data_IF_280865624175
#
_entry.id   IF_280865624175
#
_cell.length_a   1.000
_cell.length_b   1.000
_cell.length_c   1.000
_cell.angle_alpha   90.00
_cell.angle_beta   90.00
_cell.angle_gamma   90.00
#
_symmetry.space_group_name_H-M   'P 1'
#
loop_
_entity.id
_entity.type
_entity.pdbx_description
1 polymer ?
#
# COMPACT_ATOMS: atom_id res chain seq x y z
N UNK A 1 -2.58 -27.92 -20.11
CA UNK A 1 -1.88 -26.63 -19.89
C UNK A 1 -0.72 -26.72 -18.91
N UNK A 2 0.78 -26.73 -18.61
CA UNK A 2 1.74 -26.72 -17.97
C UNK A 2 1.68 -26.32 -16.96
N UNK A 3 0.76 -25.04 -16.62
CA UNK A 3 0.74 -23.96 -15.73
C UNK A 3 -0.84 -24.18 -15.18
N UNK A 4 -1.58 -24.73 -15.54
CA UNK A 4 -3.13 -24.77 -14.75
C UNK A 4 -2.94 -24.93 -13.60
N UNK A 5 -2.53 -25.16 -12.67
CA UNK A 5 -1.96 -25.26 -11.57
C UNK A 5 -1.36 -24.29 -10.22
N UNK A 6 -0.69 -23.17 -10.94
CA UNK A 6 0.02 -22.54 -10.50
C UNK A 6 -0.87 -21.22 -10.08
N UNK A 7 -0.67 -21.30 -8.88
CA UNK A 7 -1.67 -20.44 -7.63
C UNK A 7 -0.49 -19.13 -7.33
N UNK A 8 0.93 -19.28 -7.39
CA UNK A 8 1.74 -18.52 -6.71
C UNK A 8 2.84 -18.62 -7.61
N UNK A 9 3.05 -17.23 -8.01
CA UNK A 9 4.40 -16.85 -9.06
C UNK A 9 4.99 -16.06 -8.05
N UNK A 10 6.55 -16.28 -8.23
CA UNK A 10 7.61 -15.57 -7.50
C UNK A 10 8.60 -15.38 -8.81
N UNK A 11 8.69 -13.94 -9.51
CA UNK A 11 9.48 -13.50 -10.55
C UNK A 11 10.51 -13.02 -9.91
N UNK A 12 11.79 -13.26 -9.98
CA UNK A 12 12.97 -12.16 -9.63
C UNK A 12 13.56 -12.07 -10.95
N UNK A 13 14.06 -10.87 -11.56
CA UNK A 13 14.79 -10.78 -12.57
C UNK A 13 16.36 -10.43 -12.25
N UNK A 14 16.46 -10.34 -10.68
CA UNK A 14 18.27 -10.02 -10.56
C UNK A 14 18.30 -8.58 -11.48
N UNK A 15 17.42 -7.58 -11.41
CA UNK A 15 17.99 -6.46 -12.37
C UNK A 15 17.81 -6.31 -13.56
N UNK A 16 18.07 -7.73 -14.05
CA UNK A 16 17.62 -7.19 -16.00
C UNK A 16 15.99 -6.92 -16.38
N UNK A 17 16.84 -6.13 -17.63
CA UNK A 17 15.47 -5.33 -18.08
C UNK A 17 14.56 -6.91 -19.05
N UNK A 18 13.14 -6.54 -18.86
CA UNK A 18 12.28 -7.55 -19.22
C UNK A 18 11.92 -6.71 -20.54
N UNK A 19 11.18 -6.70 -21.49
CA UNK A 19 10.33 -5.94 -22.45
C UNK A 19 8.98 -6.49 -21.61
N UNK A 20 8.45 -5.06 -21.63
CA UNK A 20 6.95 -5.22 -20.95
C UNK A 20 6.27 -5.93 -21.86
N UNK A 21 6.03 -6.50 -23.48
CA UNK A 21 5.06 -7.30 -23.86
C UNK A 21 5.85 -8.82 -23.28
N UNK A 22 7.26 -8.77 -23.54
CA UNK A 22 7.19 -10.48 -22.71
C UNK A 22 6.80 -10.45 -21.35
N UNK A 23 6.89 -9.59 -20.16
CA UNK A 23 6.08 -9.70 -18.91
C UNK A 23 4.65 -9.97 -19.14
N UNK A 24 4.03 -9.46 -19.95
CA UNK A 24 2.37 -9.94 -19.99
C UNK A 24 1.97 -10.97 -20.78
N UNK A 25 3.06 -11.69 -21.94
CA UNK A 25 3.15 -13.04 -22.79
C UNK A 25 3.32 -14.02 -21.30
N UNK A 26 4.42 -13.77 -20.20
CA UNK A 26 4.24 -14.23 -19.61
C UNK A 26 3.62 -14.90 -18.57
N UNK A 27 2.44 -13.78 -18.08
CA UNK A 27 1.62 -13.40 -17.04
C UNK A 27 0.42 -14.19 -17.71
N UNK A 28 0.06 -14.22 -18.93
CA UNK A 28 -1.16 -14.60 -19.77
C UNK A 28 -0.75 -16.22 -19.91
N UNK A 29 -0.40 -16.89 -19.77
CA UNK A 29 0.20 -18.14 -19.70
C UNK A 29 -0.55 -18.73 -18.20
N UNK A 30 -0.84 -17.96 -16.98
CA UNK A 30 -1.53 -18.53 -16.03
C UNK A 30 -2.59 -18.04 -15.81
N UNK A 31 -3.51 -18.94 -15.69
CA UNK A 31 -4.78 -18.69 -15.39
C UNK A 31 -5.25 -18.46 -13.85
N UNK A 32 -4.73 -18.96 -13.41
CA UNK A 32 -5.30 -19.38 -12.00
C UNK A 32 -4.50 -18.57 -10.85
N UNK A 33 -3.10 -17.88 -11.11
CA UNK A 33 -2.41 -17.42 -10.14
C UNK A 33 -3.53 -16.30 -9.02
N UNK A 34 -3.07 -16.68 -7.76
CA UNK A 34 -3.54 -16.25 -6.30
C UNK A 34 -2.65 -14.97 -5.81
N UNK A 35 -1.64 -15.32 -6.04
CA UNK A 35 -0.49 -14.35 -5.67
C UNK A 35 0.56 -14.33 -6.66
N UNK A 36 0.81 -12.77 -6.40
CA UNK A 36 1.93 -12.41 -7.58
C UNK A 36 3.06 -11.47 -6.81
N UNK A 37 4.25 -12.05 -6.70
CA UNK A 37 5.40 -11.50 -6.07
C UNK A 37 6.76 -11.20 -7.25
N UNK A 38 6.45 -9.94 -7.52
CA UNK A 38 7.53 -9.20 -8.36
C UNK A 38 8.43 -8.29 -7.74
N UNK A 39 9.86 -9.51 -8.43
CA UNK A 39 11.27 -8.32 -7.47
C UNK A 39 12.10 -8.23 -8.49
N UNK A 40 13.33 -7.02 -8.06
CA UNK A 40 14.23 -6.63 -8.88
C UNK A 40 13.97 -6.36 -10.39
N UNK A 41 12.60 -5.75 -10.75
CA UNK A 41 12.26 -6.04 -12.08
C UNK A 41 12.54 -4.32 -12.51
N UNK A 42 13.15 -4.46 -13.79
CA UNK A 42 13.13 -3.54 -14.62
C UNK A 42 12.62 -3.64 -15.90
N UNK A 43 11.63 -2.59 -16.60
CA UNK A 43 11.02 -2.95 -17.20
C UNK A 43 10.93 -2.22 -18.34
N UNK A 44 11.22 -2.82 -19.85
CA UNK A 44 11.68 -1.45 -20.73
C UNK A 44 10.36 -1.68 -21.78
N UNK A 45 10.10 -0.38 -21.12
CA UNK A 45 8.86 0.33 -21.94
C UNK A 45 9.12 1.02 -23.40
N UNK A 46 9.98 0.27 -24.38
CA UNK A 46 10.32 0.61 -25.71
C UNK A 46 8.56 -0.54 -26.57
N UNK A 47 8.59 -0.94 -25.63
CA UNK A 47 7.30 -1.79 -26.37
C UNK A 47 5.90 -1.32 -26.14
N UNK A 48 4.91 -0.56 -26.36
CA UNK A 48 3.09 -0.65 -25.64
C UNK A 48 2.93 -2.30 -25.66
N UNK A 49 1.64 -1.67 -24.39
CA UNK A 49 0.81 -2.69 -24.32
C UNK A 49 -0.51 -3.07 -25.51
N UNK A 50 -0.87 -3.82 -25.89
CA UNK A 50 -1.81 -4.03 -26.38
C UNK A 50 -2.94 -3.81 -25.73
N UNK A 51 -2.87 -4.36 -24.46
CA UNK A 51 -4.09 -4.40 -23.36
C UNK A 51 -3.60 -4.23 -22.12
N UNK A 52 -3.89 -4.08 -21.05
CA UNK A 52 -3.39 -3.78 -19.59
C UNK A 52 -3.56 -5.35 -19.04
N UNK A 53 -2.52 -5.37 -18.71
CA UNK A 53 -2.23 -6.72 -17.56
C UNK A 53 -3.67 -7.04 -16.53
N UNK A 54 -4.56 -8.35 -17.00
CA UNK A 54 -5.68 -8.35 -16.05
C UNK A 54 -5.66 -9.94 -15.58
N UNK A 55 -5.25 -9.87 -14.11
CA UNK A 55 -5.17 -11.17 -13.70
C UNK A 55 -6.51 -11.49 -12.56
N UNK A 56 -7.84 -11.83 -12.96
CA UNK A 56 -8.97 -11.80 -12.26
C UNK A 56 -9.04 -12.82 -10.95
N UNK A 57 -7.96 -13.67 -10.72
CA UNK A 57 -8.04 -14.59 -10.19
C UNK A 57 -6.87 -14.17 -8.21
N UNK A 58 -6.25 -12.94 -9.15
CA UNK A 58 -5.15 -12.33 -7.73
C UNK A 58 -6.13 -11.73 -7.06
N UNK A 59 -5.39 -12.60 -5.39
CA UNK A 59 -5.92 -12.39 -4.28
C UNK A 59 -4.72 -11.20 -3.55
N UNK A 60 -3.41 -11.14 -3.94
CA UNK A 60 -2.33 -10.70 -3.37
C UNK A 60 -1.71 -10.33 -4.35
N UNK A 61 -0.97 -8.94 -4.72
CA UNK A 61 0.31 -8.20 -5.85
C UNK A 61 0.85 -7.88 -4.74
N UNK A 62 2.64 -8.54 -4.84
CA UNK A 62 3.38 -7.50 -4.02
C UNK A 62 4.53 -7.01 -5.43
N UNK A 63 4.92 -6.31 -5.22
CA UNK A 63 5.92 -5.37 -6.09
C UNK A 63 6.87 -5.07 -4.94
N UNK A 64 8.32 -5.67 -4.99
CA UNK A 64 9.78 -5.00 -4.57
C UNK A 64 10.52 -4.59 -5.78
N UNK A 65 10.67 -3.58 -5.74
CA UNK A 65 11.61 -2.66 -6.26
C UNK A 65 13.04 -2.50 -5.94
N UNK A 66 14.00 -2.44 -6.68
CA UNK A 66 15.79 -2.29 -6.68
C UNK A 66 15.94 -1.30 -7.00
N UNK A 67 15.32 -0.24 -7.81
CA UNK A 67 15.55 1.27 -8.19
C UNK A 67 14.76 1.90 -7.92
N UNK A 68 14.96 3.17 -7.34
CA UNK A 68 13.91 4.57 -6.90
C UNK A 68 13.54 5.26 -7.92
N UNK A 69 14.58 4.68 -9.32
CA UNK A 69 14.01 5.41 -10.48
C UNK A 69 13.28 4.74 -11.66
N UNK A 70 13.44 3.64 -11.30
CA UNK A 70 12.63 2.76 -12.66
C UNK A 70 11.87 1.93 -11.47
N UNK A 71 10.47 2.05 -11.70
CA UNK A 71 9.48 1.31 -11.10
C UNK A 71 8.30 0.79 -11.81
N UNK A 72 7.55 0.04 -11.73
CA UNK A 72 6.83 -0.52 -12.76
C UNK A 72 5.49 0.19 -12.29
N UNK A 73 4.74 1.07 -13.64
CA UNK A 73 3.75 1.59 -13.41
C UNK A 73 2.73 0.87 -13.20
N UNK A 74 1.89 0.91 -12.62
CA UNK A 74 0.40 0.14 -11.67
C UNK A 74 -0.50 0.32 -12.54
N UNK A 75 -0.63 1.58 -13.66
CA UNK A 75 -1.46 1.42 -14.38
C UNK A 75 -1.72 0.50 -15.82
N UNK A 76 -0.07 -0.22 -15.61
CA UNK A 76 -0.30 -1.03 -16.64
C UNK A 76 -1.31 -2.23 -16.47
N UNK A 77 -1.53 -2.62 -15.21
CA UNK A 77 -2.30 -3.39 -14.46
C UNK A 77 -3.60 -3.17 -14.73
N UNK A 78 -4.91 -3.82 -14.50
CA UNK A 78 -6.19 -3.28 -14.82
C UNK A 78 -6.93 -3.92 -13.17
N UNK A 79 -6.32 -2.99 -12.48
CA UNK A 79 -6.83 -3.48 -10.94
C UNK A 79 -8.04 -3.12 -10.75
N UNK A 80 -8.85 -2.57 -11.29
CA UNK A 80 -10.36 -2.39 -10.95
C UNK A 80 -11.32 -3.58 -11.60
N UNK A 81 -10.06 -4.39 -12.55
CA UNK A 81 -11.16 -5.27 -13.07
C UNK A 81 -10.58 -6.81 -11.80
N UNK A 82 -10.08 -6.67 -11.25
CA UNK A 82 -9.41 -7.54 -10.45
C UNK A 82 -10.01 -7.90 -8.87
N UNK A 83 -11.08 -8.36 -9.18
CA UNK A 83 -12.28 -8.18 -7.99
C UNK A 83 -11.99 -9.22 -7.10
N UNK A 84 -10.88 -9.94 -6.76
CA UNK A 84 -10.35 -10.78 -5.88
C UNK A 84 -9.07 -10.19 -5.52
N UNK A 85 -8.56 -8.80 -5.75
CA UNK A 85 -7.41 -8.27 -5.16
C UNK A 85 -7.95 -7.32 -3.53
N UNK A 86 -6.96 -8.36 -3.04
CA UNK A 86 -7.82 -8.11 -0.91
C UNK A 86 -6.17 -7.43 -0.53
N UNK A 87 -4.80 -7.73 -1.30
CA UNK A 87 -3.78 -6.91 -1.01
C UNK A 87 -3.16 -6.48 -1.81
N UNK A 88 -2.59 -5.52 -1.78
CA UNK A 88 -0.98 -4.75 -2.53
C UNK A 88 -0.27 -4.55 -1.59
N UNK A 89 1.29 -4.89 -1.95
CA UNK A 89 2.22 -4.24 -1.33
C UNK A 89 3.01 -3.59 -2.33
N UNK A 90 3.51 -2.34 -2.79
CA UNK A 90 4.25 -1.98 -3.87
C UNK A 90 4.98 -0.45 -3.38
N UNK A 91 6.49 -0.19 -4.03
CA UNK A 91 6.98 1.57 -3.71
C UNK A 91 5.64 2.50 -3.68
N UNK A 92 5.44 3.68 -3.42
CA UNK A 92 4.41 4.25 -3.32
C UNK A 92 4.77 5.25 -4.88
N UNK A 93 5.84 5.49 -5.48
CA UNK A 93 6.17 5.59 -7.03
C UNK A 93 5.46 4.77 -7.83
N UNK A 94 5.11 3.76 -7.64
CA UNK A 94 4.45 2.82 -8.75
C UNK A 94 2.95 3.59 -8.59
N UNK A 95 2.64 4.19 -8.00
CA UNK A 95 1.19 4.94 -8.15
C UNK A 95 1.04 6.33 -8.75
N UNK A 96 0.13 6.46 -9.77
CA UNK A 96 -0.57 7.16 -10.68
C UNK A 96 -1.81 8.18 -9.60
N UNK A 97 -1.94 8.93 -9.92
CA UNK A 97 -2.59 10.01 -9.63
C UNK A 97 -4.29 9.39 -10.26
N UNK A 98 -4.00 9.52 -11.21
CA UNK A 98 -5.31 8.69 -12.02
C UNK A 98 -5.73 7.50 -12.02
N UNK A 99 -4.59 6.21 -10.87
CA UNK A 99 -4.61 5.02 -11.32
C UNK A 99 -6.33 4.88 -10.48
N UNK A 100 -6.78 3.81 -10.78
CA UNK A 100 -8.21 3.24 -10.33
C UNK A 100 -7.71 1.82 -9.14
N UNK A 101 -7.60 2.10 -7.71
CA UNK A 101 -7.94 1.09 -6.77
C UNK A 101 -8.79 0.07 -7.07
N UNK A 102 -8.81 -1.23 -6.38
CA UNK A 102 -9.29 -2.46 -6.76
C UNK A 102 -10.31 -1.76 -5.33
N UNK A 103 -11.67 -1.96 -5.50
CA UNK A 103 -12.59 -1.50 -4.81
C UNK A 103 -12.50 -2.08 -3.25
N UNK A 104 -12.27 -3.50 -3.43
CA UNK A 104 -12.45 -4.64 -2.18
C UNK A 104 -10.73 -4.79 -2.20
N UNK A 105 -9.86 -3.83 -1.92
CA UNK A 105 -8.74 -3.90 -1.53
C UNK A 105 -9.29 -3.79 -0.03
N UNK A 106 -8.69 -4.77 0.98
CA UNK A 106 -8.54 -5.02 2.44
C UNK A 106 -7.18 -4.17 3.24
N UNK A 107 -6.33 -4.62 2.47
CA UNK A 107 -4.57 -4.13 2.52
C UNK A 107 -4.09 -3.42 1.94
N UNK A 108 -3.14 -2.63 2.03
CA UNK A 108 -2.28 -1.71 1.12
C UNK A 108 -0.91 -1.60 2.09
N UNK A 109 -0.31 -1.49 1.40
CA UNK A 109 1.33 -1.65 2.28
C UNK A 109 2.18 -0.54 0.75
N UNK A 110 2.79 0.19 1.28
CA UNK A 110 3.39 1.26 0.35
C UNK A 110 4.73 1.60 1.28
N UNK A 111 5.97 1.01 0.13
CA UNK A 111 7.05 1.23 0.27
C UNK A 111 7.61 2.56 0.09
N UNK A 112 8.99 3.05 0.77
CA UNK A 112 9.55 4.49 -0.13
C UNK A 112 8.78 5.28 0.32
N UNK A 113 7.77 5.93 0.84
CA UNK A 113 7.21 6.82 0.97
C UNK A 113 7.41 8.47 1.46
N UNK A 114 8.01 8.84 -0.03
CA UNK A 114 8.37 10.23 -0.33
C UNK A 114 7.78 11.41 -0.19
N UNK A 115 6.16 11.80 -0.37
CA UNK A 115 5.05 11.88 -0.67
C UNK A 115 3.99 11.87 0.58
N UNK A 116 3.36 12.64 0.85
CA UNK A 116 2.32 12.59 2.23
C UNK A 116 0.91 13.17 1.68
N UNK A 117 1.00 12.96 0.04
CA UNK A 117 -0.39 13.02 -0.46
C UNK A 117 -0.75 11.44 -0.65
N UNK A 118 -2.49 11.47 -0.02
CA UNK A 118 -2.92 10.04 -0.11
C UNK A 118 -4.11 10.16 -0.65
N UNK A 119 -4.98 11.02 -1.74
CA UNK A 119 -5.84 10.95 -1.98
C UNK A 119 -6.54 10.00 -2.58
N UNK A 120 -6.04 9.27 -3.16
CA UNK A 120 -5.86 8.16 -3.51
C UNK A 120 -7.04 6.83 -2.56
N UNK A 121 -6.71 6.90 -1.15
CA UNK A 121 -6.99 6.33 -0.23
C UNK A 121 -8.42 6.47 -0.09
N UNK A 122 -9.60 7.33 -0.63
CA UNK A 122 -10.56 8.04 -0.62
C UNK A 122 -11.56 7.07 -1.65
N UNK A 123 -10.65 6.22 -2.39
CA UNK A 123 -10.80 4.94 -3.84
C UNK A 123 -10.80 3.60 -2.94
N UNK A 124 -10.38 3.54 -2.32
CA UNK A 124 -10.17 2.07 -1.58
C UNK A 124 -11.38 1.97 -0.48
N UNK A 125 -12.51 1.90 -0.92
CA UNK A 125 -14.02 2.03 0.07
C UNK A 125 -13.89 0.87 0.84
N UNK A 126 -13.00 -0.13 0.81
CA UNK A 126 -13.17 -1.62 1.60
C UNK A 126 -11.49 -1.73 2.80
N UNK A 127 -11.02 -0.50 2.45
CA UNK A 127 -9.46 -0.21 3.18
C UNK A 127 -9.55 -0.86 4.64
N UNK A 128 -8.99 -1.49 5.27
CA UNK A 128 -8.78 -1.93 6.77
C UNK A 128 -7.60 -1.77 7.33
N UNK A 129 -6.17 -2.17 6.52
CA UNK A 129 -5.40 -1.81 6.77
C UNK A 129 -4.45 -0.37 5.88
N UNK A 130 -3.59 0.40 6.38
CA UNK A 130 -3.05 0.85 5.58
C UNK A 130 -1.49 0.86 6.72
N UNK A 131 -0.01 0.30 5.61
CA UNK A 131 0.71 0.47 6.50
C UNK A 131 1.74 1.52 5.41
N UNK A 132 2.60 2.56 5.49
CA UNK A 132 3.22 3.50 5.15
C UNK A 132 4.71 3.22 6.01
N UNK A 133 5.65 2.88 4.71
CA UNK A 133 7.24 3.13 5.03
C UNK A 133 7.88 4.33 5.04
N UNK A 134 7.89 5.46 5.45
CA UNK A 134 8.68 6.13 5.48
C UNK A 134 9.85 7.04 5.59
N UNK A 135 10.63 7.58 5.23
CA UNK A 135 11.65 7.97 4.83
C UNK A 135 12.61 9.36 5.46
N UNK A 136 11.11 9.57 5.85
CA UNK A 136 11.18 11.52 6.75
C UNK A 136 10.49 11.25 7.99
N UNK A 137 10.45 10.32 8.98
CA UNK A 137 9.14 9.79 10.17
C UNK A 137 9.81 11.21 10.95
N UNK A 138 10.82 11.73 11.69
CA UNK A 138 11.24 12.58 12.56
C UNK A 138 10.59 13.85 12.23
N UNK A 139 10.79 14.15 10.92
CA UNK A 139 10.08 15.61 10.58
C UNK A 139 8.45 15.48 10.36
N UNK A 140 7.73 14.95 10.61
CA UNK A 140 6.27 14.40 10.36
C UNK A 140 6.10 14.30 12.03
N UNK A 141 6.88 14.54 12.92
CA UNK A 141 7.09 14.81 14.52
C UNK A 141 7.19 16.26 14.51
N UNK A 142 7.61 17.37 14.00
CA UNK A 142 7.60 17.99 13.71
C UNK A 142 6.22 19.50 14.18
N UNK A 143 6.29 20.44 14.44
CA UNK A 143 5.12 21.02 15.08
C UNK A 143 4.10 20.38 16.04
N UNK A 144 4.88 19.43 16.80
CA UNK A 144 4.33 18.86 17.64
C UNK A 144 2.94 17.79 17.21
N UNK A 145 3.49 16.95 15.61
CA UNK A 145 2.95 16.29 15.27
C UNK A 145 1.56 16.65 14.46
N UNK A 146 1.51 18.08 13.86
CA UNK A 146 0.15 18.27 13.24
C UNK A 146 0.17 17.61 11.92
N UNK A 147 1.30 17.16 11.26
CA UNK A 147 1.37 16.54 9.82
C UNK A 147 0.48 14.96 9.97
N UNK A 148 0.83 14.80 10.85
CA UNK A 148 0.63 13.26 11.34
C UNK A 148 -1.45 13.42 11.79
N UNK A 149 -1.42 13.91 12.57
CA UNK A 149 -2.74 14.63 12.91
C UNK A 149 -3.30 14.71 11.49
N UNK A 150 -2.87 15.63 10.99
CA UNK A 150 -3.75 15.39 9.37
C UNK A 150 -3.92 14.43 8.25
N UNK A 151 -3.15 13.57 8.50
CA UNK A 151 -2.78 12.57 7.30
C UNK A 151 -3.73 11.63 8.66
N UNK A 152 -3.64 11.15 9.57
CA UNK A 152 -4.87 10.81 11.20
C UNK A 152 -6.17 11.07 10.23
N UNK A 153 -6.79 12.16 10.37
CA UNK A 153 -8.16 12.54 9.99
C UNK A 153 -8.52 12.78 8.74
N UNK A 154 -7.63 13.15 7.50
CA UNK A 154 -7.48 12.29 6.37
C UNK A 154 -7.92 11.13 5.79
N UNK A 155 -7.77 9.75 6.85
CA UNK A 155 -7.58 8.57 6.26
C UNK A 155 -8.83 8.03 7.35
N UNK A 156 -9.03 8.83 8.80
CA UNK A 156 -10.12 8.07 9.70
C UNK A 156 -11.54 9.17 9.55
N UNK A 157 -11.42 10.20 9.02
CA UNK A 157 -12.73 11.10 8.80
C UNK A 157 -13.63 10.78 7.83
N UNK A 158 -12.57 10.51 6.69
CA UNK A 158 -13.70 10.27 5.43
C UNK A 158 -14.14 9.62 4.75
N UNK A 159 -15.48 9.17 5.87
CA UNK A 159 -16.58 8.18 5.49
C UNK A 159 -15.59 6.49 5.40
N UNK A 160 -14.45 6.13 5.71
CA UNK A 160 -13.75 4.96 6.17
C UNK A 160 -14.17 4.43 7.27
N UNK A 161 -15.31 4.29 7.85
CA UNK A 161 -15.71 3.75 8.90
C UNK A 161 -14.92 2.18 9.43
N UNK A 162 -14.75 1.66 8.24
CA UNK A 162 -13.94 0.28 8.43
C UNK A 162 -12.61 -0.01 8.55
N UNK A 163 -11.71 1.56 8.36
CA UNK A 163 -10.48 1.63 8.73
C UNK A 163 -10.08 0.99 9.83
N UNK A 164 -9.60 -0.36 10.50
CA UNK A 164 -9.03 -0.40 11.34
C UNK A 164 -7.52 -0.26 11.74
N UNK A 165 -6.30 -0.21 11.17
CA UNK A 165 -5.15 -0.15 11.63
C UNK A 165 -4.59 0.81 10.68
N UNK A 166 -4.00 2.18 11.01
CA UNK A 166 -2.94 2.33 10.41
C UNK A 166 -1.39 2.57 10.71
N UNK A 167 -0.03 1.80 9.81
CA UNK A 167 0.52 1.27 10.44
C UNK A 167 1.60 2.56 9.73
N UNK A 168 2.69 3.36 10.47
CA UNK A 168 4.01 4.41 10.05
C UNK A 168 4.92 4.26 10.74
N UNK A 169 5.97 3.29 9.62
CA UNK A 169 6.85 2.50 10.36
C UNK A 169 7.76 3.07 9.82
N UNK A 170 8.89 3.53 10.94
CA UNK A 170 9.40 4.40 11.35
C UNK A 170 10.73 3.65 11.58
N UNK A 171 12.07 3.37 10.72
CA UNK A 171 13.12 3.05 11.39
C UNK A 171 14.14 4.78 12.19
N UNK A 172 14.82 4.45 13.16
CA UNK A 172 15.94 5.81 13.72
C UNK A 172 15.18 6.75 14.01
N UNK A 173 13.70 6.85 14.33
CA UNK A 173 12.89 7.86 15.25
C UNK A 173 13.01 8.46 16.75
N UNK A 174 12.97 9.70 16.89
CA UNK A 174 13.67 10.37 18.42
C UNK A 174 12.65 9.52 19.04
N UNK A 175 12.88 8.66 20.15
CA UNK A 175 11.94 8.18 20.92
C UNK A 175 10.80 8.79 21.68
N UNK A 176 11.78 10.41 22.16
CA UNK A 176 11.09 11.22 23.07
C UNK A 176 10.24 12.18 22.16
N UNK A 177 10.74 12.32 20.61
CA UNK A 177 9.60 12.83 20.04
C UNK A 177 8.69 12.17 20.00
N UNK A 178 8.40 10.96 20.10
CA UNK A 178 7.18 10.06 19.57
C UNK A 178 6.57 9.75 20.98
N UNK A 179 7.28 9.73 21.89
CA UNK A 179 6.14 10.02 23.34
C UNK A 179 5.28 11.19 23.78
N UNK A 180 5.97 12.13 23.31
CA UNK A 180 5.85 13.16 23.69
C UNK A 180 4.28 13.54 22.36
N UNK A 181 4.46 13.25 21.70
CA UNK A 181 3.31 12.87 20.41
C UNK A 181 1.69 12.45 20.98
N UNK A 182 2.40 10.72 21.18
CA UNK A 182 1.36 10.40 21.75
C UNK A 182 0.79 10.64 23.08
N UNK A 183 1.54 10.89 23.90
CA UNK A 183 0.63 11.49 25.23
C UNK A 183 -0.13 13.06 24.37
N UNK A 184 -0.02 14.00 23.51
CA UNK A 184 -0.55 14.77 23.13
C UNK A 184 -2.06 14.54 22.22
N UNK A 185 -1.66 13.13 21.36
CA UNK A 185 -2.77 12.59 20.54
C UNK A 185 -3.82 12.02 21.41
N UNK A 186 -3.50 11.11 22.52
CA UNK A 186 -4.48 10.52 23.48
C UNK A 186 -5.16 11.98 24.43
N UNK A 187 -4.19 12.88 25.20
CA UNK A 187 -4.81 13.72 25.79
C UNK A 187 -6.09 14.45 24.92
N UNK A 188 -5.86 14.64 23.45
CA UNK A 188 -6.90 15.18 22.47
C UNK A 188 -7.62 14.41 22.61
N UNK A 189 -7.70 13.27 22.98
CA UNK A 189 -9.23 12.15 22.95
C UNK A 189 -9.78 11.86 21.59
N UNK A 190 -8.98 11.91 20.49
CA UNK A 190 -9.30 11.86 19.12
C UNK A 190 -10.50 10.49 18.75
N UNK A 191 -11.65 10.95 18.81
CA UNK A 191 -12.63 9.83 19.25
C UNK A 191 -12.52 8.33 18.69
N UNK A 192 -12.10 7.47 19.01
CA UNK A 192 -12.04 5.74 19.18
C UNK A 192 -10.99 5.39 18.79
N UNK A 193 -9.41 6.07 18.56
CA UNK A 193 -8.32 6.07 18.23
C UNK A 193 -7.36 6.04 19.32
N UNK A 194 -6.60 4.88 18.90
CA UNK A 194 -5.60 4.53 19.94
C UNK A 194 -4.02 4.86 19.28
N UNK A 195 -2.94 5.82 19.82
CA UNK A 195 -1.69 5.51 19.62
C UNK A 195 -0.81 4.80 20.24
N UNK A 196 -0.31 3.91 19.74
CA UNK A 196 0.57 2.70 20.21
C UNK A 196 2.61 2.88 18.77
N UNK A 197 2.84 3.21 20.11
CA UNK A 197 4.31 2.99 19.07
C UNK A 197 5.54 1.68 20.02
N UNK A 198 5.76 0.90 19.26
CA UNK A 198 6.54 -0.32 19.47
C UNK A 198 8.01 -0.55 19.36
N UNK A 199 8.36 0.79 18.97
CA UNK A 199 10.22 1.08 19.11
C UNK A 199 10.49 0.91 17.49
N UNK A 200 9.01 0.31 16.91
CA UNK A 200 9.51 0.37 15.42
C UNK A 200 8.69 0.97 14.20
N UNK A 201 7.79 1.66 14.89
CA UNK A 201 6.38 1.88 14.02
C UNK A 201 5.48 2.88 15.16
N UNK A 202 4.96 3.48 14.10
CA UNK A 202 3.81 4.59 15.20
C UNK A 202 2.13 3.81 14.36
N UNK A 203 1.35 3.06 15.58
CA UNK A 203 0.37 2.07 15.13
C UNK A 203 -0.86 2.92 15.67
N UNK A 204 -1.56 3.51 14.76
CA UNK A 204 -3.21 4.32 14.53
C UNK A 204 -4.08 3.18 14.73
N UNK A 205 -4.49 3.03 15.91
CA UNK A 205 -6.06 1.24 15.82
C UNK A 205 -7.41 2.24 16.22
N UNK A 206 -8.49 1.73 15.07
CA UNK A 206 -9.58 1.64 16.28
C UNK A 206 -9.55 1.44 17.50
N UNK A 207 -10.55 1.75 18.48
CA UNK A 207 -10.83 1.13 19.51
C UNK A 207 -11.68 0.13 19.54
N UNK A 208 -12.09 -0.73 20.03
CA UNK A 208 -12.89 -1.71 20.22
C UNK A 208 -14.28 -1.08 20.02
N UNK A 209 -15.00 -0.16 21.04
CA UNK A 209 -15.54 0.19 21.58
C UNK A 209 -16.24 0.93 20.21
N UNK A 210 -15.70 1.55 19.35
CA UNK A 210 -16.24 1.95 17.85
C UNK A 210 -17.14 0.80 17.56
N UNK A 211 -16.27 -0.32 17.34
CA UNK A 211 -17.31 -1.26 16.46
C UNK A 211 -18.56 -1.69 17.16
N UNK A 212 -18.83 -1.66 18.19
CA UNK A 212 -19.79 -2.05 19.48
C UNK A 212 -20.79 -1.04 19.63
N UNK A 213 -20.39 0.14 19.04
CA UNK A 213 -21.78 1.21 18.84
C UNK A 213 -22.26 1.10 17.16
N UNK A 214 -21.61 -0.04 16.35
CA UNK A 214 -22.03 0.03 15.24
C UNK A 214 -23.15 -1.58 14.61
N UNK A 215 -22.85 -2.31 15.76
CA UNK A 215 -23.54 -3.44 15.86
C UNK A 215 -25.03 -3.09 16.67
#
# INVERSE_FOLDING_TARGET
>A
DIYSNVRHLYYDSESIPIKLECLKNLLDKFHLINELKLDRLIIDYSSLLSNKINLRHLNKLTIYNTDEKISINMNLFNLSSMYNLRYIRIPQICLSDNLQMPKQLETLILTECRDINFDFIYKCENLRILKLFLNNFDRLLENNGELIINIINTIYNNNNNIMETLQLMCHGVNQTKMKIFEKQFNLNNIKYLNAIYDGKSLTIQRSNLYFDQSS
#
